data_IF_147501643754
#
_entry.id   IF_147501643754
#
_cell.length_a   1.000
_cell.length_b   1.000
_cell.length_c   1.000
_cell.angle_alpha   90.00
_cell.angle_beta   90.00
_cell.angle_gamma   90.00
#
_symmetry.space_group_name_H-M   'P 1'
#
loop_
_entity.id
_entity.type
_entity.pdbx_description
1 polymer ?
#
# COMPACT_ATOMS: atom_id res chain seq x y z
N UNK A 1 2.04 54.73 8.43
CA UNK A 1 1.86 52.83 7.93
C UNK A 1 2.69 52.39 7.78
N UNK A 2 3.68 52.05 8.26
CA UNK A 2 4.62 51.04 8.35
C UNK A 2 5.30 50.19 9.31
N UNK A 3 4.96 51.47 10.70
CA UNK A 3 5.83 50.84 11.30
C UNK A 3 4.62 50.01 12.60
N UNK A 4 3.38 50.22 12.53
CA UNK A 4 2.59 49.49 13.19
C UNK A 4 2.17 48.15 12.57
N UNK A 5 2.51 47.91 11.52
CA UNK A 5 2.42 46.55 10.75
C UNK A 5 3.47 46.09 10.91
N UNK A 6 4.66 46.31 11.07
CA UNK A 6 6.13 46.10 11.29
C UNK A 6 6.37 45.86 12.71
N UNK A 7 5.68 46.26 13.84
CA UNK A 7 5.24 45.80 15.07
C UNK A 7 3.52 44.62 15.50
N UNK A 8 2.93 44.69 14.69
CA UNK A 8 1.86 44.16 14.47
C UNK A 8 2.40 42.85 14.00
N UNK A 9 3.57 42.77 13.52
CA UNK A 9 4.38 40.78 12.86
C UNK A 9 5.43 40.48 13.77
N UNK A 10 6.30 41.54 14.21
CA UNK A 10 7.11 40.99 15.17
C UNK A 10 6.68 40.81 16.45
N UNK A 11 5.34 41.52 17.15
CA UNK A 11 4.59 41.32 17.90
C UNK A 11 3.77 39.72 17.83
N UNK A 12 3.42 39.37 16.44
CA UNK A 12 2.98 37.87 16.36
C UNK A 12 3.80 36.98 16.21
N UNK A 13 4.83 37.12 15.55
CA UNK A 13 6.60 36.22 15.93
C UNK A 13 6.81 36.46 17.39
N UNK A 14 6.68 37.15 17.92
CA UNK A 14 6.97 36.83 19.47
C UNK A 14 6.10 36.38 20.30
N UNK A 15 4.70 36.48 19.87
CA UNK A 15 3.63 35.11 20.54
C UNK A 15 3.39 34.01 19.65
N UNK A 16 3.83 33.94 18.56
CA UNK A 16 4.39 32.33 17.88
C UNK A 16 5.14 31.73 18.72
N UNK A 17 6.74 32.14 19.14
CA UNK A 17 7.48 31.62 20.34
C UNK A 17 6.73 31.51 21.88
N UNK A 18 5.90 32.04 22.43
CA UNK A 18 5.12 32.21 23.62
C UNK A 18 3.42 31.25 23.55
N UNK A 19 2.90 30.83 22.70
CA UNK A 19 1.67 30.35 22.65
C UNK A 19 1.24 30.21 20.93
N UNK A 20 0.85 28.97 20.65
CA UNK A 20 0.38 28.11 20.69
C UNK A 20 0.68 27.16 19.03
N UNK A 21 0.51 25.24 19.10
CA UNK A 21 1.52 24.26 18.50
C UNK A 21 2.67 24.25 18.44
N UNK A 22 2.89 23.47 20.11
CA UNK A 22 3.86 22.44 20.10
C UNK A 22 4.12 21.61 19.42
N UNK A 23 4.98 21.58 18.50
CA UNK A 23 5.23 20.09 17.66
C UNK A 23 6.52 19.58 18.80
N UNK A 24 5.69 18.51 19.45
CA UNK A 24 7.03 17.38 19.94
C UNK A 24 7.37 16.56 18.95
N UNK A 25 8.37 17.68 18.74
CA UNK A 25 9.90 17.44 17.39
C UNK A 25 10.47 15.75 17.67
N UNK A 26 9.99 15.13 18.94
CA UNK A 26 11.08 14.19 19.10
C UNK A 26 9.83 13.03 19.05
N UNK A 27 8.51 13.08 18.75
CA UNK A 27 7.84 12.53 18.03
C UNK A 27 8.00 12.71 16.52
N UNK A 28 8.18 11.46 15.62
CA UNK A 28 8.74 11.58 14.16
C UNK A 28 7.60 12.07 13.40
N UNK A 29 6.10 12.05 13.84
CA UNK A 29 4.64 12.30 13.14
C UNK A 29 4.56 13.84 13.56
N UNK A 30 4.96 14.44 14.39
CA UNK A 30 5.24 15.97 14.90
C UNK A 30 5.80 17.26 14.58
N UNK A 31 7.45 15.98 14.06
CA UNK A 31 8.45 17.01 13.47
C UNK A 31 7.92 16.60 12.27
N UNK A 32 7.18 15.91 11.04
CA UNK A 32 7.21 15.83 9.66
C UNK A 32 5.94 17.20 9.93
N UNK A 33 5.27 17.08 10.26
CA UNK A 33 4.32 18.69 10.71
C UNK A 33 5.02 19.50 11.03
N UNK A 34 5.69 19.91 11.87
CA UNK A 34 6.85 20.78 11.96
C UNK A 34 7.96 21.30 10.67
N UNK A 35 8.19 20.14 10.40
CA UNK A 35 9.01 20.42 9.12
C UNK A 35 8.22 21.41 7.84
N UNK A 36 6.63 20.83 7.73
CA UNK A 36 6.20 21.04 6.60
C UNK A 36 5.57 22.51 6.73
N UNK A 37 4.98 22.48 8.18
CA UNK A 37 4.78 24.32 8.78
C UNK A 37 5.79 25.50 8.86
N UNK A 38 7.01 24.74 8.71
CA UNK A 38 7.90 26.07 8.43
C UNK A 38 8.14 26.60 7.29
N UNK A 39 7.53 25.61 5.98
CA UNK A 39 8.15 25.30 4.78
C UNK A 39 6.64 26.91 3.65
N UNK A 40 5.62 27.04 4.73
CA UNK A 40 4.31 27.65 4.50
C UNK A 40 4.64 29.04 5.05
N UNK A 41 4.63 30.28 4.31
CA UNK A 41 4.50 31.76 4.79
C UNK A 41 3.43 31.91 6.11
N UNK A 42 2.75 31.54 5.66
CA UNK A 42 1.61 31.52 7.07
C UNK A 42 0.78 30.32 6.94
N UNK A 43 1.19 29.25 7.91
CA UNK A 43 0.30 27.57 8.24
C UNK A 43 -0.36 27.86 9.02
N UNK A 44 -0.67 29.11 9.66
CA UNK A 44 -2.41 28.73 10.45
C UNK A 44 -3.34 29.32 9.35
N UNK A 45 -3.08 30.20 8.64
CA UNK A 45 -3.96 30.64 7.52
C UNK A 45 -4.18 29.21 6.67
N UNK A 46 -3.12 28.30 6.32
CA UNK A 46 -3.12 27.77 5.63
C UNK A 46 -4.23 26.34 6.37
N UNK A 47 -4.02 26.22 7.44
CA UNK A 47 -4.82 25.09 8.15
C UNK A 47 -6.12 25.23 7.77
N UNK A 48 -6.65 27.08 8.11
CA UNK A 48 -7.93 27.86 8.66
C UNK A 48 -8.30 27.62 7.18
N UNK A 49 -7.92 27.67 6.28
CA UNK A 49 -8.13 27.53 4.56
C UNK A 49 -8.56 26.56 4.57
N UNK A 50 -7.58 25.52 4.86
CA UNK A 50 -7.98 23.69 4.48
C UNK A 50 -8.89 23.54 5.23
N UNK A 51 -9.26 23.83 6.44
CA UNK A 51 -10.57 23.59 7.67
C UNK A 51 -11.59 23.82 7.12
N UNK A 52 -11.60 25.12 6.45
CA UNK A 52 -12.81 26.23 5.72
C UNK A 52 -13.12 25.25 5.02
N UNK A 53 -12.56 24.81 4.00
CA UNK A 53 -12.53 24.44 2.27
C UNK A 53 -13.29 23.15 3.19
N UNK A 54 -12.69 22.09 3.70
CA UNK A 54 -13.29 20.85 4.47
C UNK A 54 -14.61 21.04 5.00
N UNK A 55 -14.80 22.17 5.57
CA UNK A 55 -16.23 22.64 6.07
C UNK A 55 -17.56 22.87 5.10
N UNK A 56 -17.13 24.02 4.25
CA UNK A 56 -17.96 24.03 3.04
C UNK A 56 -18.09 22.95 2.21
N UNK A 57 -17.40 22.04 2.27
CA UNK A 57 -17.18 20.62 1.15
C UNK A 57 -18.09 19.64 2.00
N UNK A 58 -18.07 19.90 3.45
CA UNK A 58 -19.12 18.84 4.09
C UNK A 58 -21.04 19.48 4.19
N UNK A 59 -20.66 20.77 4.25
CA UNK A 59 -22.13 21.60 4.02
C UNK A 59 -22.95 21.78 2.88
N UNK A 60 -21.96 22.05 1.36
CA UNK A 60 -22.46 21.59 0.43
C UNK A 60 -23.04 20.31 -0.74
N UNK A 61 -22.83 19.37 0.38
CA UNK A 61 -22.61 18.16 -0.48
C UNK A 61 -21.43 17.74 -1.62
N UNK A 62 -20.68 16.69 -1.59
CA UNK A 62 -19.23 16.49 -2.72
C UNK A 62 -19.07 17.75 -3.43
N UNK A 63 -17.85 18.56 -3.71
CA UNK A 63 -17.63 18.85 -4.91
C UNK A 63 -17.24 18.18 -6.09
N UNK A 64 -18.48 17.48 -7.13
CA UNK A 64 -18.36 17.07 -8.31
C UNK A 64 -17.31 18.01 -8.84
N UNK A 65 -16.11 17.16 -9.70
CA UNK A 65 -15.27 17.50 -10.51
C UNK A 65 -16.32 17.67 -12.13
N UNK A 66 -15.96 19.27 -12.71
CA UNK A 66 -16.47 19.64 -13.85
C UNK A 66 -16.12 18.98 -14.43
N UNK A 67 -16.68 18.19 -15.35
CA UNK A 67 -16.62 17.80 -16.79
C UNK A 67 -16.88 18.24 -18.30
N UNK A 68 -16.63 18.41 -19.13
CA UNK A 68 -16.74 18.35 -20.26
C UNK A 68 -16.27 17.33 -21.48
N UNK A 69 -17.48 17.26 -21.62
CA UNK A 69 -16.89 15.88 -22.67
C UNK A 69 -17.22 16.10 -24.24
N UNK A 70 -16.25 15.26 -25.06
CA UNK A 70 -16.77 15.51 -26.36
C UNK A 70 -17.63 13.82 -26.71
N UNK A 71 -18.47 14.16 -27.74
CA UNK A 71 -18.83 12.66 -28.15
C UNK A 71 -18.80 11.32 -27.71
N UNK A 72 -16.93 11.00 -28.17
CA UNK A 72 -16.64 9.82 -27.94
C UNK A 72 -16.09 9.47 -26.44
N UNK A 73 -16.87 10.52 -25.55
CA UNK A 73 -16.15 10.27 -24.25
C UNK A 73 -14.82 10.67 -23.64
N UNK A 74 -13.94 11.30 -24.64
CA UNK A 74 -12.62 12.31 -24.14
C UNK A 74 -13.02 13.37 -23.26
N UNK A 75 -12.78 13.82 -22.45
CA UNK A 75 -12.38 14.78 -21.92
C UNK A 75 -11.75 16.04 -22.19
N UNK A 76 -13.24 16.97 -22.52
CA UNK A 76 -12.14 18.09 -23.46
C UNK A 76 -11.76 19.04 -21.87
N UNK A 77 -12.78 19.20 -20.83
CA UNK A 77 -12.01 20.04 -19.63
C UNK A 77 -12.69 19.30 -18.37
N UNK A 78 -11.61 19.60 -17.72
CA UNK A 78 -11.92 19.44 -16.22
C UNK A 78 -11.29 20.10 -15.63
N UNK A 79 -11.60 20.43 -14.19
CA UNK A 79 -11.00 21.11 -12.62
C UNK A 79 -9.86 20.28 -12.13
N UNK A 80 -9.99 18.97 -12.37
CA UNK A 80 -9.20 17.64 -11.74
C UNK A 80 -7.70 18.27 -11.66
N UNK A 81 -7.02 19.11 -12.18
CA UNK A 81 -5.36 19.15 -12.16
C UNK A 81 -5.75 20.69 -10.93
N UNK A 82 -6.35 21.40 -10.79
CA UNK A 82 -6.63 22.43 -10.25
C UNK A 82 -7.53 21.79 -8.69
N UNK A 83 -7.28 20.62 -8.72
CA UNK A 83 -8.45 19.97 -7.54
C UNK A 83 -7.22 19.40 -5.88
N UNK A 84 -8.25 19.33 -5.11
CA UNK A 84 -7.07 19.14 -4.12
C UNK A 84 -6.66 17.18 -4.33
N UNK A 85 -7.34 16.70 -5.34
CA UNK A 85 -7.11 15.52 -6.06
C UNK A 85 -5.66 15.45 -6.92
N UNK A 86 -5.49 15.61 -7.66
CA UNK A 86 -4.22 16.13 -7.99
C UNK A 86 -3.11 16.61 -7.11
N UNK A 87 -3.26 18.01 -6.44
CA UNK A 87 -2.91 18.35 -5.48
C UNK A 87 -1.47 17.08 -4.59
N UNK A 88 -3.09 16.50 -3.86
CA UNK A 88 -2.39 15.24 -2.59
C UNK A 88 -2.16 14.25 -3.54
N UNK A 89 -2.12 13.97 -5.04
CA UNK A 89 -1.33 12.16 -5.52
C UNK A 89 -2.52 11.77 -5.33
N UNK A 90 -3.83 11.91 -5.27
CA UNK A 90 -4.41 10.66 -5.69
C UNK A 90 -5.40 10.71 -6.75
N UNK A 91 -5.44 10.00 -7.63
CA UNK A 91 -5.91 9.62 -9.06
C UNK A 91 -7.53 9.72 -8.86
N UNK A 92 -8.31 10.14 -9.67
CA UNK A 92 -9.46 10.28 -9.89
C UNK A 92 -10.12 9.17 -10.97
N UNK A 93 -11.46 8.41 -10.86
CA UNK A 93 -12.31 7.84 -11.66
C UNK A 93 -13.60 8.44 -12.16
N UNK A 94 -13.86 8.41 -13.35
CA UNK A 94 -15.46 8.89 -13.14
C UNK A 94 -15.59 7.83 -14.64
N UNK A 95 -17.16 7.99 -15.32
CA UNK A 95 -17.78 7.29 -16.19
C UNK A 95 -18.12 8.85 -16.99
N UNK A 96 -17.90 7.97 -18.67
CA UNK A 96 -19.07 8.95 -19.15
C UNK A 96 -19.72 7.62 -20.00
N UNK A 97 -20.47 7.76 -20.56
CA UNK A 97 -21.79 6.60 -21.03
C UNK A 97 -20.74 5.16 -20.76
N UNK A 98 -20.05 4.28 -22.00
CA UNK A 98 -19.37 3.13 -21.97
C UNK A 98 -17.81 3.21 -21.62
N UNK A 99 -17.91 4.65 -21.43
CA UNK A 99 -15.93 5.26 -21.43
C UNK A 99 -15.70 5.31 -19.76
N UNK A 100 -14.73 4.67 -19.31
CA UNK A 100 -13.96 5.15 -17.76
C UNK A 100 -12.89 6.11 -17.82
N UNK A 101 -12.77 7.26 -17.41
CA UNK A 101 -11.70 8.64 -17.51
C UNK A 101 -11.08 8.08 -16.34
N UNK A 102 -9.74 8.01 -16.53
CA UNK A 102 -8.85 7.50 -15.37
C UNK A 102 -8.15 8.69 -14.86
N UNK A 103 -7.90 10.03 -14.66
CA UNK A 103 -7.29 11.23 -14.38
C UNK A 103 -5.99 11.02 -13.27
N UNK A 104 -4.82 11.16 -13.91
CA UNK A 104 -3.28 10.65 -13.06
C UNK A 104 -3.02 11.98 -12.38
N UNK A 105 -2.50 12.09 -11.38
CA UNK A 105 -2.20 13.63 -10.68
C UNK A 105 -0.42 13.26 -11.14
N UNK A 106 -0.24 14.72 -11.30
CA UNK A 106 0.93 14.41 -12.05
C UNK A 106 2.36 14.55 -11.26
N UNK A 107 2.30 14.20 -9.78
CA UNK A 107 3.44 13.72 -9.32
C UNK A 107 4.07 12.29 -9.68
N UNK A 108 2.50 11.43 -9.09
CA UNK A 108 2.58 9.63 -9.62
C UNK A 108 2.78 9.52 -10.70
N UNK A 109 2.64 10.04 -12.10
CA UNK A 109 2.34 9.36 -13.77
C UNK A 109 4.10 9.13 -13.53
N UNK A 110 5.26 9.48 -13.36
CA UNK A 110 6.22 9.04 -13.60
C UNK A 110 6.84 7.58 -13.08
N UNK A 111 6.25 7.44 -11.73
CA UNK A 111 6.02 6.32 -11.08
C UNK A 111 5.52 4.98 -12.11
N UNK A 112 4.59 5.48 -12.12
CA UNK A 112 2.86 4.60 -12.69
C UNK A 112 3.00 4.10 -14.22
N UNK A 113 3.27 5.31 -15.12
CA UNK A 113 3.52 4.90 -16.28
C UNK A 113 3.77 3.41 -16.87
N UNK A 114 4.76 3.25 -16.63
CA UNK A 114 5.59 1.76 -17.24
C UNK A 114 4.42 0.51 -16.83
N UNK A 115 3.88 0.99 -15.50
CA UNK A 115 3.09 -0.30 -15.68
C UNK A 115 1.50 -0.22 -15.97
N UNK A 116 1.21 0.84 -15.99
CA UNK A 116 -0.29 1.30 -16.91
C UNK A 116 -0.22 0.80 -18.36
N UNK A 117 1.18 1.69 -18.92
CA UNK A 117 1.24 1.33 -20.67
C UNK A 117 1.56 -0.32 -20.51
N UNK A 118 2.21 -0.96 -19.54
CA UNK A 118 2.36 -2.19 -19.81
C UNK A 118 1.35 -3.16 -20.00
N UNK A 119 -0.26 -3.24 -19.64
CA UNK A 119 -1.33 -3.44 -19.71
C UNK A 119 -1.82 -3.64 -20.69
N UNK A 120 -2.46 -5.10 -21.36
CA UNK A 120 -3.39 -4.98 -22.54
C UNK A 120 -5.39 -4.75 -22.21
N UNK A 121 -4.99 -4.97 -21.11
CA UNK A 121 -6.52 -3.93 -20.37
C UNK A 121 -6.81 -3.80 -18.73
N UNK A 122 -7.68 -3.22 -18.37
CA UNK A 122 -8.37 -2.83 -17.24
C UNK A 122 -9.38 -4.04 -16.59
N UNK A 123 -8.66 -4.56 -15.65
CA UNK A 123 -10.31 -4.37 -14.78
C UNK A 123 -10.76 -4.50 -13.98
N UNK A 124 -11.44 -4.08 -13.35
CA UNK A 124 -12.00 -2.98 -12.04
C UNK A 124 -13.10 -4.24 -11.40
N UNK A 125 -12.73 -4.40 -9.78
CA UNK A 125 -13.40 -5.05 -8.88
C UNK A 125 -14.10 -3.71 -8.32
N UNK A 126 -15.80 -4.14 -8.23
CA UNK A 126 -16.04 -3.54 -7.53
C UNK A 126 -15.94 -3.45 -5.90
N UNK A 127 -16.54 -2.59 -4.44
CA UNK A 127 -15.70 -2.23 -3.97
C UNK A 127 -16.41 -3.37 -2.42
N UNK A 128 -17.59 -4.02 -2.93
CA UNK A 128 -17.99 -5.04 -2.10
C UNK A 128 -17.10 -6.35 -2.02
N UNK A 129 -15.83 -6.29 -3.14
CA UNK A 129 -15.09 -7.19 -3.68
C UNK A 129 -13.47 -7.36 -2.53
N UNK A 130 -13.63 -6.18 -2.34
CA UNK A 130 -12.23 -5.50 -1.48
C UNK A 130 -12.24 -5.48 0.36
N UNK A 131 -13.67 -6.52 0.67
CA UNK A 131 -13.91 -6.16 2.04
C UNK A 131 -14.41 -4.70 2.53
N UNK A 132 -14.38 -3.77 1.81
CA UNK A 132 -14.59 -2.30 2.05
C UNK A 132 -15.54 -1.76 0.98
N UNK A 133 -16.52 -1.38 1.01
CA UNK A 133 -17.45 -0.82 0.45
C UNK A 133 -17.14 0.14 -0.05
N UNK A 134 -16.36 1.16 0.29
CA UNK A 134 -15.70 2.47 -0.43
C UNK A 134 -14.58 2.43 -0.89
N UNK A 135 -13.78 1.22 -1.54
CA UNK A 135 -12.57 0.95 -2.36
C UNK A 135 -13.00 0.40 -3.65
N UNK A 136 -12.65 1.03 -4.73
CA UNK A 136 -12.61 0.39 -5.84
C UNK A 136 -10.90 -0.35 -6.20
N UNK A 137 -10.70 -1.69 -6.76
CA UNK A 137 -9.35 -1.83 -7.28
C UNK A 137 -9.61 -1.66 -9.02
N UNK A 138 -8.60 -1.35 -9.60
CA UNK A 138 -8.42 -1.23 -10.82
C UNK A 138 -6.73 -1.83 -10.94
N UNK A 139 -6.81 -3.15 -11.85
CA UNK A 139 -5.75 -4.15 -12.28
C UNK A 139 -5.79 -3.95 -14.01
N UNK A 140 -4.68 -3.14 -13.84
CA UNK A 140 -3.86 -3.10 -15.48
C UNK A 140 -3.49 -4.21 -15.75
N UNK A 141 -3.85 -5.54 -16.22
CA UNK A 141 -3.50 -6.27 -16.43
C UNK A 141 -3.02 -6.91 -17.83
N UNK A 142 -1.54 -7.18 -17.59
CA UNK A 142 -0.35 -6.99 -19.18
C UNK A 142 -0.21 -8.56 -19.64
N UNK A 143 -1.04 -9.65 -18.53
CA UNK A 143 -1.09 -10.83 -18.61
C UNK A 143 0.25 -11.60 -17.71
N UNK A 144 1.20 -10.72 -17.23
CA UNK A 144 2.08 -11.11 -15.75
C UNK A 144 1.48 -11.89 -15.05
N UNK A 145 2.12 -12.55 -13.92
CA UNK A 145 1.71 -12.79 -12.73
C UNK A 145 1.74 -11.51 -11.79
N UNK A 146 2.08 -10.56 -12.33
CA UNK A 146 2.45 -9.25 -11.27
C UNK A 146 2.14 -8.06 -12.12
N UNK A 147 0.87 -7.66 -12.49
CA UNK A 147 0.30 -6.32 -12.87
C UNK A 147 0.02 -5.36 -11.46
N UNK A 148 0.13 -4.56 -12.63
CA UNK A 148 -0.23 -3.21 -12.23
C UNK A 148 -1.55 -2.73 -11.52
N UNK A 149 -1.78 -2.13 -10.11
CA UNK A 149 -3.14 -2.04 -9.34
C UNK A 149 -3.19 -0.86 -8.77
N UNK A 150 -4.16 -0.21 -8.94
CA UNK A 150 -4.23 1.24 -8.44
C UNK A 150 -5.70 0.67 -7.50
N UNK A 151 -5.81 1.25 -6.03
CA UNK A 151 -6.84 1.26 -5.32
C UNK A 151 -7.74 2.93 -5.39
N UNK A 152 -9.10 2.78 -5.33
CA UNK A 152 -9.82 4.52 -5.74
C UNK A 152 -10.34 3.98 -4.27
N UNK A 153 -10.46 5.70 -3.56
CA UNK A 153 -11.41 5.41 -2.31
C UNK A 153 -12.73 6.30 -2.51
N UNK A 154 -13.97 5.37 -2.86
CA UNK A 154 -14.99 6.10 -3.00
C UNK A 154 -15.54 6.88 -1.90
N UNK A 155 -15.29 6.84 -1.02
CA UNK A 155 -15.53 7.46 0.42
C UNK A 155 -14.81 8.86 0.50
N UNK A 156 -13.29 8.56 0.24
CA UNK A 156 -12.56 9.90 -0.44
C UNK A 156 -13.08 10.72 -1.54
N UNK A 157 -13.84 10.15 -2.30
CA UNK A 157 -14.42 10.33 -3.33
C UNK A 157 -13.91 10.45 -4.15
N UNK A 158 -12.69 9.71 -4.74
CA UNK A 158 -12.04 9.79 -5.74
C UNK A 158 -12.59 8.70 -6.91
N UNK A 159 -14.07 8.61 -6.84
CA UNK A 159 -14.77 7.70 -7.60
C UNK A 159 -16.45 8.10 -7.96
N UNK A 160 -16.37 8.46 -9.24
CA UNK A 160 -17.83 8.86 -9.49
C UNK A 160 -18.42 8.03 -10.86
N UNK A 161 -19.30 6.74 -10.92
CA UNK A 161 -19.24 5.47 -11.31
C UNK A 161 -20.96 5.79 -10.88
N UNK A 162 -21.44 5.91 -12.27
CA UNK A 162 -23.21 5.63 -12.37
C UNK A 162 -23.58 4.45 -11.86
N UNK A 163 -24.49 3.69 -11.21
CA UNK A 163 -24.73 2.40 -10.67
C UNK A 163 -25.22 1.57 -11.92
N UNK A 164 -24.80 1.68 -12.91
CA UNK A 164 -25.48 0.58 -13.98
C UNK A 164 -25.03 1.02 -15.34
N UNK A 165 -23.55 1.36 -15.65
CA UNK A 165 -23.02 1.74 -16.86
C UNK A 165 -21.93 0.19 -17.37
N UNK A 166 -22.63 0.09 -18.37
CA UNK A 166 -21.94 -1.34 -19.47
C UNK A 166 -20.85 -0.77 -19.70
N UNK A 167 -19.45 -0.34 -19.31
CA UNK A 167 -18.54 -0.03 -19.32
C UNK A 167 -17.30 -0.76 -20.25
N UNK A 168 -16.92 -0.55 -21.61
CA UNK A 168 -16.18 -1.71 -22.18
C UNK A 168 -14.62 -0.63 -21.84
N UNK A 169 -14.69 0.40 -22.30
CA UNK A 169 -12.80 1.22 -22.36
C UNK A 169 -12.73 1.95 -20.79
N UNK A 170 -11.45 2.19 -21.10
CA UNK A 170 -11.22 3.24 -20.32
C UNK A 170 -9.61 4.03 -20.57
N UNK A 171 -9.84 4.86 -20.61
CA UNK A 171 -9.21 6.70 -21.13
C UNK A 171 -8.18 6.72 -19.97
N UNK A 172 -7.02 7.19 -19.92
CA UNK A 172 -5.97 7.32 -18.79
C UNK A 172 -5.59 8.41 -19.12
N UNK A 173 -5.78 9.64 -18.48
CA UNK A 173 -5.05 10.72 -18.74
C UNK A 173 -4.09 11.12 -17.94
N UNK A 174 -3.16 11.29 -18.26
CA UNK A 174 -1.64 12.30 -17.73
C UNK A 174 -1.43 13.68 -17.99
N UNK A 175 -0.33 14.69 -17.45
CA UNK A 175 -0.49 15.39 -17.87
C UNK A 175 -1.96 16.81 -18.21
N UNK A 176 -2.03 17.51 -18.40
CA UNK A 176 -3.65 18.63 -19.00
C UNK A 176 -3.75 17.99 -19.71
N UNK A 177 -4.48 17.06 -19.52
CA UNK A 177 -6.04 16.26 -20.19
C UNK A 177 -4.51 15.28 -21.67
N UNK A 178 -3.72 14.83 -21.43
CA UNK A 178 -2.88 14.28 -22.73
C UNK A 178 -3.17 13.15 -22.56
N UNK A 179 -3.65 11.97 -23.05
CA UNK A 179 -3.87 10.56 -23.18
C UNK A 179 -3.04 10.05 -23.30
N UNK A 180 -2.60 9.37 -22.17
CA UNK A 180 -1.65 7.71 -21.82
C UNK A 180 -1.85 7.09 -22.78
N UNK A 181 -2.84 6.63 -22.42
CA UNK A 181 -3.01 5.27 -23.41
C UNK A 181 -4.70 4.89 -23.08
N UNK A 182 -5.62 4.30 -23.99
CA UNK A 182 -6.57 3.65 -23.61
C UNK A 182 -6.64 2.33 -23.74
N UNK A 183 -6.97 1.77 -22.77
CA UNK A 183 -7.45 0.23 -22.73
C UNK A 183 -8.95 -0.65 -22.90
N UNK A 184 -8.91 -1.47 -23.39
CA UNK A 184 -10.36 -2.28 -22.89
C UNK A 184 -10.55 -2.38 -21.44
N UNK A 185 -11.77 -2.46 -21.18
CA UNK A 185 -12.14 -2.63 -19.46
C UNK A 185 -13.07 -3.33 -19.59
N UNK A 186 -13.26 -4.04 -18.69
CA UNK A 186 -13.73 -5.22 -17.73
C UNK A 186 -13.87 -4.87 -16.36
N UNK A 187 -15.44 -4.80 -16.39
CA UNK A 187 -16.22 -4.89 -14.86
C UNK A 187 -16.59 -6.12 -14.26
N UNK A 188 -15.61 -6.70 -13.15
CA UNK A 188 -15.83 -8.23 -12.68
C UNK A 188 -17.21 -8.21 -12.39
N UNK A 189 -17.99 -8.80 -12.70
CA UNK A 189 -19.29 -8.79 -11.41
C UNK A 189 -19.10 -9.66 -10.34
N UNK A 190 -20.00 -9.52 -9.05
CA UNK A 190 -20.42 -10.45 -8.01
C UNK A 190 -20.09 -11.87 -8.37
N UNK A 191 -19.13 -12.86 -8.05
CA UNK A 191 -20.03 -13.79 -8.12
C UNK A 191 -20.17 -14.32 -6.32
N UNK A 192 -21.48 -14.90 -6.16
CA UNK A 192 -21.64 -15.19 -4.55
C UNK A 192 -20.86 -16.21 -4.54
N UNK A 193 -19.99 -16.36 -3.15
CA UNK A 193 -19.08 -17.61 -2.84
C UNK A 193 -20.23 -18.54 -2.12
N UNK A 194 -20.31 -19.52 -2.61
CA UNK A 194 -20.95 -20.50 -1.96
C UNK A 194 -20.12 -21.08 -0.80
N UNK A 195 -20.81 -21.52 0.62
CA UNK A 195 -20.22 -21.76 1.91
C UNK A 195 -19.56 -23.11 2.31
N UNK A 196 -18.33 -22.98 2.50
CA UNK A 196 -17.38 -23.69 3.28
C UNK A 196 -16.61 -23.16 4.42
N UNK A 197 -17.06 -23.57 5.62
CA UNK A 197 -16.22 -22.30 6.48
C UNK A 197 -15.95 -20.84 6.27
N UNK A 198 -16.36 -20.03 6.86
CA UNK A 198 -16.86 -18.86 7.03
C UNK A 198 -16.09 -18.53 8.34
N UNK A 199 -14.92 -18.95 9.17
CA UNK A 199 -14.23 -18.31 9.72
C UNK A 199 -12.51 -18.05 9.82
N UNK A 200 -12.38 -17.70 8.83
CA UNK A 200 -10.87 -16.59 8.87
C UNK A 200 -11.24 -15.67 7.89
N UNK A 201 -11.43 -14.62 7.92
CA UNK A 201 -12.06 -13.55 7.35
C UNK A 201 -10.92 -13.28 6.22
N UNK A 202 -10.59 -13.46 4.96
CA UNK A 202 -9.40 -13.23 4.19
C UNK A 202 -9.66 -12.09 3.32
N UNK A 203 -10.28 -10.78 3.36
CA UNK A 203 -11.06 -10.43 2.37
C UNK A 203 -10.73 -8.77 1.94
N UNK A 204 -9.76 -8.24 3.23
CA UNK A 204 -9.61 -7.03 3.27
C UNK A 204 -7.88 -6.43 3.60
N UNK A 205 -6.84 -7.28 3.60
CA UNK A 205 -5.55 -7.15 4.22
C UNK A 205 -4.17 -7.17 2.80
N UNK A 206 -3.75 -6.03 2.21
CA UNK A 206 -2.97 -6.06 1.70
C UNK A 206 -1.58 -6.22 2.52
N UNK A 207 -0.50 -6.96 2.26
CA UNK A 207 0.54 -6.99 2.69
C UNK A 207 1.43 -6.18 2.14
N UNK A 208 2.00 -5.23 2.78
CA UNK A 208 2.97 -3.89 2.48
C UNK A 208 4.69 -5.18 2.11
N UNK A 209 5.10 -5.41 0.88
CA UNK A 209 6.15 -6.44 0.79
C UNK A 209 7.20 -5.43 0.77
N UNK A 210 8.44 -5.46 0.87
CA UNK A 210 9.40 -4.33 1.06
C UNK A 210 10.79 -5.16 1.06
N UNK A 211 11.12 -4.97 -0.49
CA UNK A 211 12.44 -6.21 -0.80
C UNK A 211 13.21 -5.27 -1.48
N UNK A 212 14.54 -4.70 -0.37
CA UNK A 212 15.79 -3.76 -0.67
C UNK A 212 15.25 -2.20 -0.89
N UNK A 213 13.89 -2.18 -0.27
CA UNK A 213 13.28 -0.82 -0.75
C UNK A 213 12.24 -0.54 -1.83
N UNK A 214 12.44 -1.44 -2.44
CA UNK A 214 11.26 -1.43 -3.30
C UNK A 214 9.90 -2.07 -2.49
N UNK A 215 9.07 -1.28 -2.96
CA UNK A 215 7.58 -1.65 -1.69
C UNK A 215 6.65 -1.93 -2.99
N UNK A 216 5.98 -3.43 -2.75
CA UNK A 216 4.95 -3.94 -3.39
C UNK A 216 3.63 -4.25 -2.19
N UNK A 217 2.30 -4.21 -2.97
CA UNK A 217 1.28 -4.39 -1.99
C UNK A 217 0.51 -5.84 -2.40
N UNK A 218 0.59 -7.23 -1.93
CA UNK A 218 0.11 -8.19 -1.95
C UNK A 218 -0.72 -8.46 -1.20
N UNK A 219 -2.38 -8.75 -1.96
CA UNK A 219 -3.48 -9.83 -1.46
C UNK A 219 -2.92 -10.78 -1.11
N UNK A 220 -3.77 -11.45 -0.05
CA UNK A 220 -3.63 -13.11 0.05
C UNK A 220 -4.49 -14.00 -0.92
N UNK A 221 -5.34 -13.43 -1.70
CA UNK A 221 -5.84 -13.99 -2.87
C UNK A 221 -4.86 -14.31 -3.92
N UNK A 222 -3.69 -13.35 -4.56
CA UNK A 222 -2.76 -13.74 -5.50
C UNK A 222 -1.73 -14.42 -4.49
N UNK A 223 -1.83 -15.16 -3.99
CA UNK A 223 -1.00 -15.68 -3.19
C UNK A 223 -1.65 -17.50 -3.33
N UNK A 224 -1.26 -18.35 -3.57
CA UNK A 224 -1.74 -19.39 -3.89
C UNK A 224 -2.06 -20.05 -2.56
N UNK A 225 -3.37 -21.09 -2.28
CA UNK A 225 -4.34 -21.39 -1.33
C UNK A 225 -3.12 -22.60 -0.73
N UNK A 226 -2.73 -23.43 -1.57
CA UNK A 226 -1.93 -24.78 -1.23
C UNK A 226 -0.63 -24.30 -0.60
N UNK A 227 0.12 -23.38 -1.14
CA UNK A 227 1.58 -22.91 -0.49
C UNK A 227 1.51 -22.56 0.77
N UNK A 228 0.15 -21.36 1.15
CA UNK A 228 -0.25 -20.88 2.82
C UNK A 228 -0.48 -21.94 3.56
N UNK A 229 -0.90 -22.94 2.87
CA UNK A 229 -1.39 -24.15 3.86
C UNK A 229 -0.27 -25.20 3.98
N UNK A 230 0.76 -25.25 3.15
CA UNK A 230 1.81 -25.70 3.29
C UNK A 230 2.80 -24.86 4.73
N UNK A 231 3.10 -23.31 4.29
CA UNK A 231 3.94 -22.85 5.04
C UNK A 231 3.37 -23.02 6.56
N UNK A 232 2.22 -22.65 6.80
CA UNK A 232 1.73 -23.21 7.76
C UNK A 232 1.80 -24.51 8.90
N UNK A 233 1.70 -25.65 8.19
CA UNK A 233 2.51 -26.56 8.07
C UNK A 233 4.07 -26.57 8.79
N UNK A 234 4.65 -26.04 7.34
CA UNK A 234 5.88 -26.21 8.00
C UNK A 234 6.65 -24.79 9.51
N UNK A 235 5.76 -23.61 9.67
CA UNK A 235 5.32 -22.84 10.85
C UNK A 235 5.54 -23.63 11.95
N UNK A 236 4.36 -24.36 12.50
CA UNK A 236 4.46 -25.39 13.89
C UNK A 236 4.98 -26.51 13.64
N UNK A 237 6.09 -26.59 12.48
CA UNK A 237 6.97 -27.50 12.78
C UNK A 237 8.58 -26.84 12.82
N UNK A 238 8.59 -25.32 12.64
CA UNK A 238 9.95 -24.59 12.78
C UNK A 238 9.75 -24.01 14.30
N UNK A 239 8.42 -24.29 14.33
CA UNK A 239 8.44 -23.89 16.42
C UNK A 239 8.91 -25.23 17.18
N UNK A 240 8.46 -25.86 16.87
CA UNK A 240 9.50 -27.13 17.64
C UNK A 240 10.26 -27.82 17.06
N UNK A 241 11.09 -27.48 15.87
CA UNK A 241 12.32 -27.84 15.89
C UNK A 241 13.43 -26.37 14.50
N UNK A 242 14.29 -26.00 15.47
CA UNK A 242 14.68 -24.71 15.11
C UNK A 242 15.10 -24.47 13.56
N UNK A 243 15.33 -25.76 13.07
CA UNK A 243 16.15 -25.55 11.50
C UNK A 243 14.67 -26.69 10.95
N UNK A 244 14.00 -26.02 10.29
CA UNK A 244 13.25 -26.81 9.06
C UNK A 244 14.50 -26.83 8.16
N UNK A 245 14.69 -27.81 6.98
CA UNK A 245 15.16 -28.28 5.77
C UNK A 245 14.21 -27.98 5.06
N UNK A 246 14.25 -27.22 3.77
CA UNK A 246 13.51 -26.99 2.62
C UNK A 246 14.07 -27.95 1.56
N UNK A 247 13.35 -28.05 0.79
CA UNK A 247 13.83 -28.89 -0.56
C UNK A 247 14.70 -28.50 -1.53
N UNK A 248 16.13 -29.06 -2.10
CA UNK A 248 17.18 -28.37 -2.58
C UNK A 248 18.09 -27.52 -1.47
N UNK A 249 18.39 -28.09 -0.46
CA UNK A 249 19.24 -27.70 0.44
C UNK A 249 19.29 -26.22 0.77
N UNK A 250 17.94 -25.94 1.28
CA UNK A 250 17.92 -24.78 1.77
C UNK A 250 17.40 -25.13 3.27
N UNK A 251 17.37 -23.93 4.38
CA UNK A 251 17.02 -23.82 5.20
C UNK A 251 15.97 -22.62 5.81
N UNK A 252 15.00 -23.00 6.43
CA UNK A 252 14.37 -21.68 6.50
C UNK A 252 14.61 -22.01 8.46
N UNK A 253 14.66 -20.80 9.28
CA UNK A 253 14.46 -20.16 10.69
C UNK A 253 14.34 -19.53 11.14
N UNK A 254 13.11 -19.84 11.83
CA UNK A 254 12.53 -18.90 12.61
C UNK A 254 13.57 -18.23 13.80
N UNK A 255 14.10 -16.70 14.01
CA UNK A 255 14.86 -16.49 14.80
C UNK A 255 14.31 -15.35 15.79
N UNK A 256 12.85 -15.08 15.84
CA UNK A 256 12.04 -14.38 16.40
C UNK A 256 10.57 -14.81 16.32
N UNK A 257 9.60 -14.91 17.15
CA UNK A 257 8.28 -15.63 16.70
C UNK A 257 7.65 -14.25 17.83
N UNK A 258 7.35 -13.73 17.75
CA UNK A 258 5.69 -12.85 18.98
C UNK A 258 4.66 -12.10 18.13
N UNK A 259 3.91 -12.10 19.05
CA UNK A 259 2.54 -11.99 18.41
C UNK A 259 2.61 -10.35 17.59
N UNK A 260 3.23 -9.75 17.72
CA UNK A 260 3.24 -8.38 16.31
C UNK A 260 4.27 -8.22 15.64
N UNK A 261 5.25 -9.72 15.84
CA UNK A 261 6.56 -9.26 14.85
C UNK A 261 6.94 -11.13 15.08
N UNK A 262 7.28 -10.85 13.39
CA UNK A 262 8.10 -12.45 13.16
C UNK A 262 9.56 -12.16 12.56
N UNK A 263 10.57 -12.63 12.49
CA UNK A 263 11.89 -12.54 11.93
C UNK A 263 12.31 -14.18 11.31
N UNK A 264 12.14 -14.66 10.21
CA UNK A 264 12.92 -15.61 9.35
C UNK A 264 14.39 -15.44 9.22
N UNK A 265 14.86 -16.34 8.35
CA UNK A 265 16.41 -16.52 8.20
C UNK A 265 16.69 -17.81 7.11
N UNK A 266 16.52 -17.58 6.21
CA UNK A 266 16.91 -17.99 4.97
C UNK A 266 18.25 -18.19 4.43
N UNK A 267 18.61 -19.71 4.40
CA UNK A 267 20.10 -19.79 4.25
C UNK A 267 20.21 -21.08 3.26
N UNK A 268 21.25 -21.39 2.76
CA UNK A 268 21.26 -22.24 2.24
C UNK A 268 22.47 -23.25 2.30
N UNK A 269 22.40 -24.04 2.27
CA UNK A 269 23.30 -25.58 3.21
C UNK A 269 24.03 -25.79 2.04
N UNK A 270 25.62 -26.29 2.34
CA UNK A 270 26.30 -26.94 1.25
C UNK A 270 26.41 -28.53 1.38
N UNK A 271 27.13 -29.58 1.24
CA UNK A 271 27.72 -30.78 1.68
C UNK A 271 28.17 -31.07 2.85
N UNK A 272 28.88 -30.11 3.33
CA UNK A 272 28.95 -30.35 4.85
C UNK A 272 28.30 -29.29 5.69
N UNK A 273 26.56 -29.46 5.68
CA UNK A 273 26.14 -28.64 6.21
C UNK A 273 26.16 -27.05 6.81
N UNK A 274 27.21 -26.99 6.15
CA UNK A 274 27.27 -25.02 6.44
C UNK A 274 26.70 -24.32 6.04
N UNK A 275 26.26 -23.53 6.55
CA UNK A 275 24.65 -22.47 6.71
C UNK A 275 25.41 -21.12 5.71
N UNK A 276 25.31 -20.51 4.63
CA UNK A 276 25.21 -19.81 3.77
C UNK A 276 23.84 -18.93 3.92
N UNK A 277 24.09 -17.56 4.71
CA UNK A 277 22.81 -16.62 4.82
C UNK A 277 22.31 -16.02 3.86
N UNK A 278 21.35 -16.02 2.66
CA UNK A 278 20.69 -15.76 1.94
C UNK A 278 19.82 -14.46 2.15
N UNK A 279 18.87 -14.47 2.59
CA UNK A 279 17.83 -13.51 3.03
C UNK A 279 17.72 -13.69 4.55
N UNK A 280 17.18 -12.50 4.90
CA UNK A 280 16.28 -11.64 6.49
C UNK A 280 14.65 -11.54 6.35
N UNK A 281 13.48 -12.09 6.49
CA UNK A 281 12.72 -11.52 6.42
C UNK A 281 11.60 -11.45 8.05
N UNK A 282 11.34 -10.18 7.94
CA UNK A 282 10.45 -9.43 8.73
C UNK A 282 9.24 -9.03 8.36
N UNK A 283 8.35 -9.95 9.65
CA UNK A 283 7.03 -9.74 9.69
C UNK A 283 6.65 -8.76 10.73
N UNK A 284 5.72 -7.40 10.46
CA UNK A 284 5.68 -6.54 11.33
C UNK A 284 3.89 -6.37 11.36
N UNK A 285 3.03 -6.36 12.68
CA UNK A 285 1.98 -5.91 12.49
C UNK A 285 1.37 -4.90 13.08
N UNK A 286 1.94 -4.18 13.79
CA UNK A 286 2.00 -3.19 14.37
C UNK A 286 3.15 -1.74 14.49
N UNK A 287 2.62 -0.56 14.07
CA UNK A 287 3.50 0.50 14.25
C UNK A 287 4.47 0.31 15.51
N UNK A 288 4.12 -0.09 16.35
CA UNK A 288 5.37 0.00 17.46
C UNK A 288 6.41 -1.14 17.17
N UNK A 289 6.44 -2.02 16.73
CA UNK A 289 7.04 -2.88 15.97
C UNK A 289 8.14 -2.74 15.10
N UNK A 290 7.84 -1.87 14.42
CA UNK A 290 8.52 -1.73 12.71
C UNK A 290 9.69 -0.87 13.20
N UNK A 291 10.13 -0.65 14.04
CA UNK A 291 11.77 0.33 14.14
C UNK A 291 12.68 -1.55 14.84
N UNK A 292 11.93 -2.39 15.77
CA UNK A 292 12.47 -3.08 16.08
C UNK A 292 12.59 -4.01 14.55
N UNK A 293 11.67 -4.47 13.83
CA UNK A 293 11.83 -5.34 12.69
C UNK A 293 12.48 -4.52 11.80
N UNK A 294 13.31 -3.40 11.31
CA UNK A 294 13.85 -2.32 10.73
C UNK A 294 15.36 -2.73 11.27
N UNK A 295 15.75 -2.78 12.80
CA UNK A 295 16.88 -2.72 13.19
C UNK A 295 17.70 -4.16 12.95
N UNK A 296 16.08 -5.34 13.15
CA UNK A 296 16.78 -6.87 12.33
C UNK A 296 17.04 -6.94 11.29
N UNK A 297 16.67 -6.37 10.38
CA UNK A 297 16.65 -6.05 8.88
C UNK A 297 18.23 -5.32 8.64
N UNK A 298 19.00 -4.75 9.76
CA UNK A 298 20.24 -3.32 9.36
C UNK A 298 19.88 -2.97 8.28
N UNK A 299 18.28 -2.43 7.82
CA UNK A 299 17.70 -1.72 6.84
C UNK A 299 18.57 -0.07 6.95
N UNK A 300 18.61 0.54 6.07
CA UNK A 300 18.65 1.96 5.86
C UNK A 300 17.60 2.95 5.59
N UNK A 301 17.65 4.08 6.59
CA UNK A 301 16.38 4.64 6.67
C UNK A 301 15.04 4.47 7.51
N UNK A 302 14.27 5.14 7.81
CA UNK A 302 12.64 4.80 8.51
C UNK A 302 11.84 3.77 7.73
N UNK A 303 11.30 3.16 8.83
CA UNK A 303 10.38 1.81 8.64
C UNK A 303 9.24 2.11 8.00
N UNK A 304 8.66 1.34 7.42
CA UNK A 304 7.38 1.43 6.83
C UNK A 304 6.36 2.32 8.22
N UNK A 305 6.03 3.34 7.53
CA UNK A 305 4.76 3.86 8.28
C UNK A 305 3.17 2.88 8.28
N UNK A 306 2.87 2.27 7.10
CA UNK A 306 1.79 1.23 7.04
C UNK A 306 2.05 -0.33 7.59
N UNK A 307 1.10 -0.67 8.27
CA UNK A 307 1.35 -1.92 9.20
C UNK A 307 -0.06 -2.69 8.43
N UNK A 308 0.04 -3.99 8.32
CA UNK A 308 0.81 -5.33 8.57
C UNK A 308 1.82 -4.78 7.24
N UNK A 309 3.43 -4.81 7.43
CA UNK A 309 4.17 -5.00 6.11
C UNK A 309 5.27 -6.34 6.62
N UNK A 310 5.42 -6.87 5.68
CA UNK A 310 6.73 -7.86 5.57
C UNK A 310 7.92 -6.95 4.46
N UNK A 311 9.41 -6.97 5.05
CA UNK A 311 10.34 -6.23 4.80
C UNK A 311 11.55 -7.46 4.70
N UNK A 312 12.24 -7.58 3.70
CA UNK A 312 13.09 -8.77 3.03
C UNK A 312 14.54 -7.43 3.11
N UNK A 313 15.68 -8.09 3.88
CA UNK A 313 17.11 -8.16 3.55
C UNK A 313 17.48 -9.15 2.31
N UNK A 314 17.38 -8.79 1.10
CA UNK A 314 18.61 -10.05 0.59
C UNK A 314 19.95 -9.63 0.46
N UNK A 315 21.03 -10.73 1.27
CA UNK A 315 22.43 -10.52 1.11
C UNK A 315 23.05 -11.11 -0.32
N UNK A 316 23.17 -9.65 -1.49
CA UNK A 316 23.07 -10.26 -2.46
C UNK A 316 24.58 -10.73 -3.30
N UNK A 317 25.73 -10.62 -2.10
CA UNK A 317 26.84 -11.27 -2.41
C UNK A 317 26.80 -12.66 -2.52
N UNK A 318 25.87 -13.13 -1.53
CA UNK A 318 25.82 -14.95 -1.25
C UNK A 318 25.17 -15.41 -2.08
N UNK A 319 23.80 -14.29 -2.96
CA UNK A 319 23.03 -14.76 -3.92
C UNK A 319 24.25 -15.73 -5.52
N UNK A 320 23.70 -17.14 -5.50
CA UNK A 320 24.23 -17.81 -6.72
C UNK A 320 22.99 -18.00 -7.46
N UNK A 321 23.06 -17.60 -9.18
CA UNK A 321 22.17 -17.46 -9.88
C UNK A 321 20.77 -18.32 -10.05
N UNK A 322 21.53 -19.87 -9.31
CA UNK A 322 20.52 -20.65 -9.08
C UNK A 322 19.15 -19.97 -7.74
N UNK A 323 19.96 -19.43 -6.72
CA UNK A 323 19.45 -18.99 -5.92
C UNK A 323 18.17 -17.80 -6.38
N UNK A 324 18.93 -17.06 -7.27
CA UNK A 324 18.02 -16.06 -7.81
C UNK A 324 16.70 -16.65 -8.72
N UNK A 325 16.86 -17.89 -9.35
CA UNK A 325 15.95 -18.51 -9.81
C UNK A 325 14.64 -18.90 -8.99
N UNK A 326 15.46 -19.42 -7.95
CA UNK A 326 14.17 -20.29 -7.02
C UNK A 326 13.69 -18.91 -5.80
N UNK A 327 14.34 -18.00 -6.13
CA UNK A 327 13.97 -16.70 -4.34
C UNK A 327 14.01 -15.69 -5.51
N UNK A 328 13.35 -15.02 -6.33
CA UNK A 328 13.40 -14.05 -6.91
C UNK A 328 12.57 -12.99 -6.40
N UNK A 329 13.23 -11.65 -6.11
CA UNK A 329 12.58 -10.45 -5.53
C UNK A 329 11.10 -10.47 -5.46
N UNK A 330 10.22 -10.44 -4.48
CA UNK A 330 9.37 -10.57 -3.84
C UNK A 330 8.36 -12.01 -4.78
N UNK A 331 9.06 -13.48 -4.29
CA UNK A 331 9.03 -14.59 -4.57
C UNK A 331 7.34 -15.40 -4.09
N UNK A 332 6.67 -16.18 -4.44
CA UNK A 332 5.93 -16.90 -3.85
C UNK A 332 5.95 -17.35 -2.21
N UNK A 333 7.44 -17.74 -2.31
CA UNK A 333 8.29 -17.92 -0.90
C UNK A 333 7.56 -16.81 0.27
N UNK A 334 8.34 -15.95 -0.26
CA UNK A 334 8.12 -14.14 0.72
C UNK A 334 6.55 -14.22 1.12
N UNK A 335 6.24 -14.31 -0.16
CA UNK A 335 4.66 -13.97 -0.12
C UNK A 335 3.95 -15.00 1.29
N UNK A 336 3.74 -16.38 0.63
CA UNK A 336 3.51 -17.56 1.18
C UNK A 336 3.65 -17.54 2.71
N UNK A 337 5.05 -17.66 3.11
CA UNK A 337 5.43 -17.64 4.27
C UNK A 337 5.18 -16.69 5.53
N UNK A 338 4.81 -15.32 4.52
CA UNK A 338 3.93 -14.32 5.63
C UNK A 338 2.49 -14.43 5.22
N UNK A 339 1.93 -14.90 4.65
CA UNK A 339 0.25 -14.96 4.48
C UNK A 339 -0.18 -16.16 5.98
N UNK A 340 0.83 -17.05 5.46
CA UNK A 340 1.00 -18.39 6.21
C UNK A 340 1.26 -17.72 7.72
N UNK A 341 1.95 -16.78 8.64
CA UNK A 341 1.96 -16.40 9.68
C UNK A 341 1.04 -15.32 9.99
N UNK A 342 0.19 -14.47 9.48
CA UNK A 342 -0.37 -13.69 9.48
C UNK A 342 -1.86 -14.73 10.00
N UNK A 343 -2.18 -15.35 9.51
CA UNK A 343 -3.51 -16.27 9.42
C UNK A 343 -3.11 -17.24 10.45
N UNK A 344 -2.44 -17.41 10.73
CA UNK A 344 -1.68 -18.82 12.16
C UNK A 344 -1.93 -17.18 13.34
N UNK A 345 -1.65 -16.00 13.43
CA UNK A 345 -1.27 -15.07 14.79
C UNK A 345 -3.17 -15.09 15.10
N UNK A 346 -3.63 -14.58 13.90
CA UNK A 346 -5.45 -14.52 13.25
C UNK A 346 -6.14 -15.10 14.10
N UNK A 347 -5.85 -16.30 13.96
CA UNK A 347 -6.24 -18.09 14.28
C UNK A 347 -6.38 -18.15 16.04
N UNK A 348 -4.83 -17.92 16.45
CA UNK A 348 -4.60 -17.90 17.46
C UNK A 348 -5.46 -17.06 18.58
N UNK A 349 -5.41 -15.35 17.72
CA UNK A 349 -6.25 -14.43 18.76
C UNK A 349 -7.99 -14.66 18.63
N UNK A 350 -8.54 -15.70 17.88
CA UNK A 350 -10.00 -15.81 17.82
C UNK A 350 -9.95 -16.92 18.64
N UNK A 351 -9.01 -17.36 19.10
CA UNK A 351 -9.10 -18.72 19.86
C UNK A 351 -8.43 -18.69 21.50
N UNK A 352 -7.89 -17.11 21.78
CA UNK A 352 -7.70 -16.86 23.34
C UNK A 352 -6.70 -17.72 23.94
N UNK A 353 -5.85 -18.26 22.87
CA UNK A 353 -4.55 -18.59 22.99
C UNK A 353 -3.48 -17.71 23.07
N UNK A 354 -2.70 -17.50 24.36
CA UNK A 354 -1.90 -16.76 24.36
C UNK A 354 -0.81 -17.61 23.79
N UNK A 355 0.22 -17.77 22.69
CA UNK A 355 1.38 -18.21 22.43
C UNK A 355 2.62 -17.33 22.47
N UNK A 356 3.06 -16.98 23.63
CA UNK A 356 4.14 -16.38 24.22
C UNK A 356 5.02 -17.44 24.71
N UNK A 357 5.98 -18.19 23.27
CA UNK A 357 6.84 -18.77 23.42
C UNK A 357 8.04 -17.95 23.89
N UNK A 358 9.14 -18.93 25.18
CA UNK A 358 9.85 -18.29 25.53
C UNK A 358 11.56 -17.80 24.19
N UNK A 359 12.03 -17.01 24.43
CA UNK A 359 13.03 -16.38 23.82
C UNK A 359 14.37 -17.22 23.23
#
# INVERSE_FOLDING_TARGET
>A
MSDALNQASAKYELKRKTKSVSFNVERAEEKYLHAVANTLPDFSGWVKNSLSEEAKLQANGKPFLTFENAADGTVVRSDYWRSRYARYGLPFLSACDDVLRLLLPPQRVKSWVAGICAAKQVRIFSPARCGNPDYFELLFDDGSLFPFVLILDAGAGQVDLPSSAEIRRCIIYAGVLDILVELPCVVVPQVKPEPFASLIAPDATFLHLIVQGKERRVRRTHTKNSAVVQWRHQLAMMRTNPAAELPGGYTCRIRQDLHDLAIFSLSRLDENGASTPLMRLCICTRSRMARPAWEALNARGEPPKITPFCAVRRYERNFRDEDKALFPPCSEFECALTWAWLEDRETARRHGKSTEYPA
#
